data_IF_493896520170
#
_entry.id   IF_493896520170
#
_cell.length_a   1.000
_cell.length_b   1.000
_cell.length_c   1.000
_cell.angle_alpha   90.00
_cell.angle_beta   90.00
_cell.angle_gamma   90.00
#
_symmetry.space_group_name_H-M   'P 1'
#
loop_
_entity.id
_entity.type
_entity.pdbx_description
1 polymer ?
#
# COMPACT_ATOMS: atom_id res chain seq x y z
N UNK A 1 7.94 38.65 -6.44
CA UNK A 1 6.65 38.12 -5.75
C UNK A 1 6.59 36.76 -5.97
N UNK A 2 5.85 35.90 -5.28
CA UNK A 2 5.65 34.27 -6.18
C UNK A 2 5.14 34.30 -7.51
N UNK A 3 4.18 35.71 -7.75
CA UNK A 3 3.64 35.53 -9.35
C UNK A 3 4.75 35.84 -10.19
N UNK A 4 5.82 36.14 -10.10
CA UNK A 4 6.88 36.85 -11.12
C UNK A 4 7.55 35.54 -11.25
N UNK A 5 7.97 34.55 -9.81
CA UNK A 5 8.61 33.50 -9.72
C UNK A 5 8.04 32.32 -11.06
N UNK A 6 6.72 32.38 -10.92
CA UNK A 6 5.47 31.52 -11.41
C UNK A 6 5.64 31.89 -13.04
N UNK A 7 5.67 32.88 -13.60
CA UNK A 7 5.87 32.87 -14.87
C UNK A 7 7.16 32.76 -15.76
N UNK A 8 8.27 32.62 -15.10
CA UNK A 8 9.50 32.43 -15.08
C UNK A 8 9.88 30.85 -14.70
N UNK A 9 9.14 29.65 -14.34
CA UNK A 9 8.97 28.65 -13.44
C UNK A 9 10.08 27.45 -14.32
N UNK A 10 9.93 28.07 -15.62
CA UNK A 10 11.40 26.68 -16.80
C UNK A 10 12.48 27.61 -16.26
N UNK A 11 12.93 28.88 -16.11
CA UNK A 11 14.64 28.66 -15.83
C UNK A 11 14.36 28.67 -14.29
N UNK A 12 14.11 28.72 -13.45
CA UNK A 12 14.05 28.31 -11.64
C UNK A 12 14.31 26.45 -12.25
N UNK A 13 13.41 25.74 -13.23
CA UNK A 13 13.32 23.98 -13.33
C UNK A 13 14.51 24.00 -13.42
N UNK A 14 15.13 25.30 -14.56
CA UNK A 14 16.54 24.20 -15.02
C UNK A 14 17.90 24.86 -13.99
N UNK A 15 17.44 25.93 -13.21
CA UNK A 15 18.48 25.82 -12.50
C UNK A 15 18.66 25.29 -11.12
N UNK A 16 17.16 24.73 -10.64
CA UNK A 16 17.13 23.90 -9.49
C UNK A 16 18.17 22.60 -10.35
N UNK A 17 17.27 22.10 -11.61
CA UNK A 17 17.55 20.87 -11.90
C UNK A 17 19.49 20.51 -12.55
N UNK A 18 19.53 21.86 -12.62
CA UNK A 18 21.27 22.00 -12.93
C UNK A 18 21.84 21.55 -11.53
N UNK A 19 21.20 22.33 -10.66
CA UNK A 19 22.18 22.18 -9.49
C UNK A 19 21.91 20.19 -8.62
N UNK A 20 20.48 19.97 -8.90
CA UNK A 20 20.65 18.66 -7.98
C UNK A 20 21.54 17.86 -8.97
N UNK A 21 21.70 17.49 -10.59
CA UNK A 21 22.55 17.04 -11.29
C UNK A 21 23.52 16.48 -10.65
N UNK A 22 24.50 17.93 -9.67
CA UNK A 22 25.48 17.81 -8.98
C UNK A 22 25.77 16.46 -7.60
N UNK A 23 24.55 16.40 -7.63
CA UNK A 23 24.24 15.44 -6.18
C UNK A 23 23.59 14.50 -6.54
N UNK A 24 24.15 13.17 -5.36
CA UNK A 24 23.10 12.12 -5.59
C UNK A 24 21.80 12.65 -4.72
N UNK A 25 20.95 11.81 -4.76
CA UNK A 25 19.58 11.51 -4.09
C UNK A 25 19.62 12.29 -2.36
N UNK A 26 20.78 11.05 -2.07
CA UNK A 26 20.52 11.13 -0.16
C UNK A 26 21.46 12.51 0.11
N UNK A 27 22.51 13.14 -0.60
CA UNK A 27 23.22 14.88 -0.64
C UNK A 27 22.12 15.31 -0.77
N UNK A 28 21.49 15.57 -1.84
CA UNK A 28 20.65 16.78 -2.30
C UNK A 28 19.72 16.77 -1.11
N UNK A 29 19.09 15.72 -0.77
CA UNK A 29 18.28 15.53 0.04
C UNK A 29 18.20 16.13 1.73
N UNK A 30 20.17 15.87 2.17
CA UNK A 30 20.27 16.16 3.33
C UNK A 30 20.35 18.22 3.18
N UNK A 31 20.96 18.30 2.18
CA UNK A 31 21.24 19.69 2.20
C UNK A 31 20.22 20.79 1.95
N UNK A 32 19.29 20.27 0.96
CA UNK A 32 18.35 20.94 1.00
C UNK A 32 17.43 21.11 2.26
N UNK A 33 17.33 19.81 3.08
CA UNK A 33 16.59 19.71 4.19
C UNK A 33 17.77 20.45 5.55
N UNK A 34 18.56 20.69 5.49
CA UNK A 34 19.23 21.48 6.41
C UNK A 34 18.89 23.08 6.25
N UNK A 35 18.73 23.31 5.29
CA UNK A 35 18.50 24.82 4.61
C UNK A 35 16.89 24.97 4.62
N UNK A 36 16.34 24.10 5.35
CA UNK A 36 14.98 24.64 5.21
C UNK A 36 14.14 24.17 4.52
N UNK A 37 14.63 23.53 3.23
CA UNK A 37 13.94 23.46 2.23
C UNK A 37 12.84 22.25 2.20
N UNK A 38 11.54 22.24 2.01
CA UNK A 38 11.01 20.87 2.17
C UNK A 38 11.03 20.23 0.73
N UNK A 39 11.73 18.85 1.07
CA UNK A 39 12.19 17.90 0.44
C UNK A 39 11.97 16.17 0.93
N UNK A 40 12.29 15.44 -0.49
CA UNK A 40 12.09 14.19 -0.05
C UNK A 40 12.37 13.64 -1.10
N UNK A 41 13.19 12.25 -0.34
CA UNK A 41 13.68 11.32 -2.05
C UNK A 41 12.49 10.77 -2.56
N UNK A 42 12.66 10.50 -3.86
CA UNK A 42 11.86 9.74 -4.27
C UNK A 42 12.21 8.58 -4.53
N UNK A 43 11.52 7.29 -4.21
CA UNK A 43 11.50 6.03 -3.54
C UNK A 43 11.09 5.02 -4.51
N UNK A 44 11.93 4.19 -5.01
CA UNK A 44 11.72 3.13 -5.36
C UNK A 44 10.56 1.94 -4.26
N UNK A 45 9.68 1.37 -5.56
CA UNK A 45 9.08 -0.14 -4.42
C UNK A 45 9.69 -0.72 -3.52
N UNK A 46 10.62 -1.41 -4.07
CA UNK A 46 11.26 -1.73 -3.09
C UNK A 46 11.70 -1.07 -1.80
N UNK A 47 12.20 -0.17 -1.92
CA UNK A 47 12.79 0.61 -1.02
C UNK A 47 11.52 1.09 0.20
N UNK A 48 9.98 1.40 -0.64
CA UNK A 48 8.95 1.33 0.02
C UNK A 48 8.55 -0.16 1.01
N UNK A 49 8.95 -0.96 0.14
CA UNK A 49 8.45 -2.66 0.66
C UNK A 49 9.47 -2.68 2.09
N UNK A 50 10.51 -2.54 2.09
CA UNK A 50 11.81 -2.05 2.68
C UNK A 50 11.72 -1.54 3.94
N UNK A 51 10.86 -0.04 3.93
CA UNK A 51 10.95 1.05 5.11
C UNK A 51 10.86 0.23 6.44
N UNK A 52 11.34 0.43 7.21
CA UNK A 52 11.23 -0.02 8.69
C UNK A 52 10.19 0.96 9.45
N UNK A 53 10.21 1.91 8.78
CA UNK A 53 9.17 2.84 9.73
C UNK A 53 7.16 2.58 9.24
N UNK A 54 7.34 2.13 7.58
CA UNK A 54 6.07 1.28 7.04
C UNK A 54 5.36 0.06 7.66
N UNK A 55 7.02 -0.57 7.99
CA UNK A 55 6.81 -1.87 8.73
C UNK A 55 5.94 -1.89 10.47
N UNK A 56 7.02 -1.22 10.85
CA UNK A 56 6.76 -0.79 12.30
C UNK A 56 5.47 0.12 12.55
N UNK A 57 4.78 0.62 11.78
CA UNK A 57 3.25 1.06 12.01
C UNK A 57 2.52 0.66 11.03
N UNK A 58 2.50 -1.30 10.86
CA UNK A 58 1.76 -1.70 10.27
C UNK A 58 0.94 -1.47 9.16
N UNK A 59 1.78 -0.66 8.11
CA UNK A 59 1.10 0.00 7.12
C UNK A 59 1.58 -1.27 6.24
N UNK A 60 2.95 -1.76 6.23
CA UNK A 60 3.28 -2.96 5.50
C UNK A 60 3.64 -4.13 6.12
N UNK A 61 3.06 -5.35 6.05
CA UNK A 61 2.82 -6.40 6.93
C UNK A 61 3.10 -7.55 5.74
N UNK A 62 4.09 -8.49 6.35
CA UNK A 62 4.31 -9.59 5.69
C UNK A 62 3.43 -10.71 5.46
N UNK A 63 3.05 -11.42 4.65
CA UNK A 63 2.09 -12.43 4.78
C UNK A 63 2.55 -13.62 4.04
N UNK A 64 1.76 -14.23 4.64
CA UNK A 64 2.07 -16.24 3.95
C UNK A 64 1.20 -16.33 3.13
N UNK A 65 1.67 -16.51 1.61
CA UNK A 65 0.49 -17.09 0.95
C UNK A 65 0.83 -18.31 -0.21
N UNK A 66 -0.14 -19.19 0.03
CA UNK A 66 0.05 -20.29 -0.46
C UNK A 66 0.70 -21.02 -1.52
N UNK A 67 0.37 -20.05 -2.91
CA UNK A 67 1.05 -19.89 -3.91
C UNK A 67 2.33 -18.99 -4.27
N UNK A 68 2.29 -18.08 -4.12
CA UNK A 68 3.66 -16.68 -4.00
C UNK A 68 4.53 -16.71 -2.78
N UNK A 69 3.96 -17.32 -1.80
CA UNK A 69 5.16 -17.67 -0.64
C UNK A 69 4.72 -15.88 0.13
N UNK A 70 6.01 -15.76 1.17
CA UNK A 70 5.75 -14.45 1.67
C UNK A 70 5.40 -13.21 0.61
N UNK A 71 4.33 -12.20 0.85
CA UNK A 71 4.19 -11.29 0.39
C UNK A 71 3.89 -10.19 1.08
N UNK A 72 4.39 -8.79 0.38
CA UNK A 72 4.15 -7.31 0.86
C UNK A 72 2.64 -6.97 1.02
N UNK A 73 1.74 -7.03 1.86
CA UNK A 73 0.65 -6.44 2.04
C UNK A 73 0.18 -4.79 2.47
N UNK A 74 -0.11 -4.09 1.76
CA UNK A 74 -0.71 -2.71 2.56
C UNK A 74 -1.63 -2.74 3.30
N UNK A 75 -1.63 -2.32 4.50
CA UNK A 75 -3.00 -2.42 4.99
C UNK A 75 -3.18 -0.51 5.03
N UNK A 76 -4.32 -0.09 5.72
CA UNK A 76 -5.38 0.74 5.76
C UNK A 76 -4.11 2.20 6.46
N UNK A 77 -3.94 3.03 5.68
CA UNK A 77 -2.79 4.27 6.55
C UNK A 77 -3.55 4.89 7.31
N UNK A 78 -4.90 4.88 7.78
CA UNK A 78 -5.17 5.26 8.82
C UNK A 78 -5.40 4.71 10.43
N UNK A 79 -5.13 5.40 11.08
CA UNK A 79 -4.84 5.51 12.92
C UNK A 79 -6.20 6.07 13.77
N UNK A 80 -6.81 4.89 14.58
CA UNK A 80 -7.66 5.70 15.07
C UNK A 80 -7.29 5.07 16.80
N UNK A 81 -7.06 6.00 17.81
CA UNK A 81 -6.74 5.82 18.57
C UNK A 81 -7.82 5.17 19.62
N UNK A 82 -7.63 4.27 20.27
CA UNK A 82 -8.73 3.13 20.99
C UNK A 82 -9.10 2.38 20.31
N UNK A 83 -9.17 2.29 18.77
CA UNK A 83 -9.42 1.14 17.72
C UNK A 83 -8.45 0.69 16.99
N UNK A 84 -7.93 -0.52 17.86
CA UNK A 84 -6.89 -1.67 16.65
C UNK A 84 -6.94 -1.73 14.81
N UNK A 85 -5.97 -1.43 14.66
CA UNK A 85 -6.58 -2.68 13.25
C UNK A 85 -7.25 -3.87 13.24
N UNK A 86 -7.80 -3.92 12.31
CA UNK A 86 -8.03 -5.29 12.15
C UNK A 86 -7.26 -6.22 11.18
N UNK A 87 -6.75 -7.33 11.93
CA UNK A 87 -6.27 -8.30 11.31
C UNK A 87 -5.98 -8.27 9.81
N UNK A 88 -4.56 -8.55 8.99
CA UNK A 88 -5.26 -8.53 7.50
C UNK A 88 -5.49 -10.08 7.61
N UNK A 89 -6.38 -10.31 6.24
CA UNK A 89 -6.70 -11.77 5.96
C UNK A 89 -6.36 -11.40 4.54
N UNK A 90 -5.47 -12.81 3.40
CA UNK A 90 -5.36 -12.82 2.40
C UNK A 90 -6.78 -13.41 2.11
N UNK A 91 -6.85 -13.25 0.66
CA UNK A 91 -8.63 -13.63 -0.07
C UNK A 91 -8.83 -14.72 0.43
N UNK A 92 -9.64 -15.46 0.38
CA UNK A 92 -9.98 -16.64 0.07
C UNK A 92 -10.41 -17.26 -1.61
N UNK A 93 -10.16 -18.37 -1.47
CA UNK A 93 -10.31 -19.05 -2.60
C UNK A 93 -11.77 -18.79 -3.27
N UNK A 94 -11.68 -19.51 -4.39
CA UNK A 94 -13.19 -19.31 -5.16
C UNK A 94 -13.97 -20.54 -4.46
N UNK A 95 -15.19 -19.89 -3.44
CA UNK A 95 -16.27 -20.51 -3.16
C UNK A 95 -15.40 -20.94 -1.89
N UNK A 96 -15.09 -20.82 -1.51
CA UNK A 96 -14.15 -21.06 -0.03
C UNK A 96 -15.08 -20.98 0.92
N UNK A 97 -15.86 -19.57 0.65
CA UNK A 97 -17.30 -19.35 2.22
C UNK A 97 -18.30 -19.71 1.89
N UNK A 98 -18.86 -20.79 0.40
CA UNK A 98 -20.16 -21.06 0.21
C UNK A 98 -20.59 -22.14 1.34
N UNK A 99 -20.14 -23.34 1.91
CA UNK A 99 -21.00 -23.97 2.87
C UNK A 99 -21.16 -23.05 4.13
N UNK A 100 -20.39 -21.68 4.95
CA UNK A 100 -20.52 -20.85 5.53
C UNK A 100 -21.73 -20.05 4.93
N UNK A 101 -21.70 -19.43 4.46
CA UNK A 101 -22.73 -18.57 3.82
C UNK A 101 -23.99 -19.03 3.52
N UNK A 102 -24.31 -20.19 2.61
CA UNK A 102 -25.72 -20.96 2.20
C UNK A 102 -25.96 -21.62 3.33
N UNK A 103 -24.87 -22.47 4.50
CA UNK A 103 -25.87 -23.18 5.29
C UNK A 103 -25.79 -22.61 6.82
N UNK A 104 -24.26 -21.94 7.21
CA UNK A 104 -24.84 -21.14 8.46
C UNK A 104 -25.59 -20.07 8.24
N UNK A 105 -25.94 -18.98 7.48
CA UNK A 105 -26.25 -17.81 7.60
C UNK A 105 -28.11 -17.97 6.75
N UNK A 106 -27.99 -18.62 5.94
CA UNK A 106 -29.07 -18.82 4.62
C UNK A 106 -29.63 -20.07 5.64
N UNK A 107 -29.22 -20.74 6.13
CA UNK A 107 -30.59 -21.99 6.09
C UNK A 107 -30.50 -23.27 5.70
N UNK A 108 -29.61 -23.38 4.60
CA UNK A 108 -29.80 -24.08 3.51
C UNK A 108 -29.36 -25.56 4.17
N UNK A 109 -30.05 -26.67 3.63
CA UNK A 109 -29.99 -27.90 4.16
C UNK A 109 -28.69 -28.61 3.08
N UNK A 110 -28.18 -29.65 3.50
CA UNK A 110 -27.06 -30.15 2.58
C UNK A 110 -27.21 -30.47 0.87
N UNK A 111 -28.65 -31.24 1.17
CA UNK A 111 -29.34 -31.73 -0.17
C UNK A 111 -29.31 -30.79 -1.02
N UNK A 112 -29.50 -29.73 -0.41
CA UNK A 112 -30.10 -28.14 -1.11
C UNK A 112 -28.51 -28.05 -1.58
N UNK A 113 -27.61 -27.43 -0.89
CA UNK A 113 -25.77 -27.40 -1.03
C UNK A 113 -25.66 -28.16 -2.47
N UNK A 114 -25.82 -29.50 -1.84
CA UNK A 114 -25.62 -30.47 -3.02
C UNK A 114 -26.59 -30.16 -4.84
N UNK A 115 -27.40 -30.19 -4.74
CA UNK A 115 -28.21 -29.64 -5.66
C UNK A 115 -27.76 -28.50 -6.64
N UNK A 116 -27.60 -26.79 -6.28
CA UNK A 116 -26.61 -26.08 -6.83
C UNK A 116 -25.46 -25.96 -7.19
N UNK A 117 -24.70 -27.63 -6.28
CA UNK A 117 -23.19 -27.61 -6.74
C UNK A 117 -23.57 -28.43 -7.97
N UNK A 118 -24.36 -29.74 -7.95
CA UNK A 118 -24.65 -30.38 -9.16
C UNK A 118 -25.38 -29.56 -10.33
N UNK A 119 -25.75 -28.64 -10.07
CA UNK A 119 -26.28 -27.88 -11.45
C UNK A 119 -25.47 -26.49 -11.69
N UNK A 120 -24.09 -26.36 -11.11
CA UNK A 120 -22.82 -25.59 -11.34
C UNK A 120 -23.43 -23.89 -11.05
N UNK A 121 -24.39 -23.93 -9.99
CA UNK A 121 -24.73 -22.76 -9.52
C UNK A 121 -23.85 -22.16 -8.52
N UNK A 122 -23.54 -22.88 -7.59
CA UNK A 122 -22.21 -22.60 -7.02
C UNK A 122 -20.97 -23.42 -7.23
#
# INVERSE_FOLDING_TARGET
ENSDRALHMGEVDQLVGSWTRRHSREEANQLLSDAGVPVAIVREVSEVVADKHLTQRGFIEWLEHEELGSIPVPHSPIRWTGSPLRPLELFHDLGADNSKIFSEMLGLSEEQLQDLKKRKII
#
